data_IF_806115619706
#
_entry.id   IF_806115619706
#
_cell.length_a   1.000
_cell.length_b   1.000
_cell.length_c   1.000
_cell.angle_alpha   90.00
_cell.angle_beta   90.00
_cell.angle_gamma   90.00
#
_symmetry.space_group_name_H-M   'P 1'
#
loop_
_entity.id
_entity.type
_entity.pdbx_description
1 polymer ?
#
# COMPACT_ATOMS: atom_id res chain seq x y z
N UNK A 1 -21.46 7.79 -8.24
CA UNK A 1 -20.00 7.78 -8.93
C UNK A 1 -20.40 7.38 -10.53
N UNK A 2 -20.43 8.14 -10.88
CA UNK A 2 -20.62 7.67 -12.69
C UNK A 2 -19.36 6.75 -12.44
N UNK A 3 -19.75 5.81 -13.61
CA UNK A 3 -18.92 4.66 -14.03
C UNK A 3 -17.65 5.42 -15.28
N UNK A 4 -16.48 5.00 -15.19
CA UNK A 4 -15.85 5.22 -16.35
C UNK A 4 -15.00 3.94 -16.78
N UNK A 5 -15.20 3.97 -18.13
CA UNK A 5 -13.54 2.97 -18.24
C UNK A 5 -12.37 3.35 -18.57
N UNK A 6 -11.83 4.80 -18.22
CA UNK A 6 -10.67 5.37 -18.44
C UNK A 6 -10.55 5.94 -16.81
N UNK A 7 -9.54 5.72 -16.28
CA UNK A 7 -8.70 7.09 -15.23
C UNK A 7 -8.85 8.12 -15.75
N UNK A 8 -8.98 8.73 -14.32
CA UNK A 8 -8.86 10.37 -14.01
C UNK A 8 -7.73 10.68 -15.12
N UNK A 9 -7.79 11.65 -16.13
CA UNK A 9 -6.72 12.53 -16.02
C UNK A 9 -5.94 12.92 -15.32
N UNK A 10 -4.51 12.57 -15.21
CA UNK A 10 -3.74 12.77 -13.89
C UNK A 10 -2.54 11.89 -14.69
N UNK A 11 -1.05 13.15 -13.59
CA UNK A 11 -0.04 12.34 -14.06
C UNK A 11 0.13 10.83 -13.75
N UNK A 12 -0.27 10.01 -12.81
CA UNK A 12 -0.34 8.35 -12.17
C UNK A 12 -0.50 7.95 -13.40
N UNK A 13 -1.71 8.56 -13.97
CA UNK A 13 -2.82 7.39 -15.28
C UNK A 13 -1.81 7.56 -16.68
N UNK A 14 -0.90 8.69 -16.84
CA UNK A 14 0.08 9.32 -17.85
C UNK A 14 1.11 8.37 -17.89
N UNK A 15 1.88 8.29 -16.42
CA UNK A 15 2.84 7.51 -16.22
C UNK A 15 2.91 6.33 -15.77
N UNK A 16 1.30 5.52 -16.26
CA UNK A 16 1.64 4.04 -15.47
C UNK A 16 2.47 3.17 -16.77
N UNK A 17 3.26 2.39 -16.20
CA UNK A 17 4.07 1.24 -17.12
C UNK A 17 3.28 0.34 -17.55
N UNK A 18 1.83 -0.28 -17.17
CA UNK A 18 1.44 -1.25 -18.46
C UNK A 18 -0.18 -0.51 -17.87
N UNK A 19 -1.37 -1.13 -18.59
CA UNK A 19 -2.66 -1.39 -18.37
C UNK A 19 -3.46 -2.61 -19.09
N UNK A 20 -4.26 -3.12 -18.52
CA UNK A 20 -4.68 -3.86 -17.95
C UNK A 20 -6.43 -3.75 -18.34
N UNK A 21 -6.94 -4.43 -19.60
CA UNK A 21 -8.43 -4.39 -19.67
C UNK A 21 -9.10 -5.57 -18.99
N UNK A 22 -10.15 -5.52 -18.34
CA UNK A 22 -10.46 -6.81 -17.92
C UNK A 22 -12.47 -6.81 -18.19
N UNK A 23 -13.16 -7.82 -18.77
CA UNK A 23 -13.98 -7.63 -19.31
C UNK A 23 -15.11 -6.99 -17.92
N UNK A 24 -15.95 -6.78 -18.38
CA UNK A 24 -17.50 -6.69 -17.62
C UNK A 24 -18.08 -8.38 -17.20
N UNK A 25 -18.05 -8.50 -16.25
CA UNK A 25 -18.65 -9.63 -15.83
C UNK A 25 -20.18 -9.97 -15.77
N UNK A 26 -20.09 -10.94 -16.99
CA UNK A 26 -21.62 -11.69 -17.57
C UNK A 26 -22.02 -12.43 -16.77
N UNK A 27 -23.41 -12.69 -16.48
CA UNK A 27 -23.90 -13.99 -16.34
C UNK A 27 -23.28 -14.53 -14.86
N UNK A 28 -23.58 -15.63 -14.06
CA UNK A 28 -23.57 -16.05 -12.93
C UNK A 28 -22.37 -16.84 -12.84
N UNK A 29 -21.77 -16.40 -11.46
CA UNK A 29 -20.29 -17.09 -11.22
C UNK A 29 -20.14 -17.36 -9.56
N UNK A 30 -19.44 -18.55 -9.70
CA UNK A 30 -19.35 -18.89 -8.43
C UNK A 30 -17.84 -18.98 -8.02
N UNK A 31 -17.63 -18.83 -6.66
CA UNK A 31 -16.48 -18.14 -6.20
C UNK A 31 -16.48 -18.52 -4.45
N UNK A 32 -15.49 -18.66 -3.72
CA UNK A 32 -15.53 -18.81 -2.04
C UNK A 32 -15.96 -17.77 -1.45
N UNK A 33 -14.67 -16.56 -2.58
CA UNK A 33 -14.82 -15.22 -1.66
C UNK A 33 -15.28 -14.68 -3.13
N UNK A 34 -16.04 -13.21 -2.80
CA UNK A 34 -16.19 -12.09 -4.02
C UNK A 34 -15.75 -10.96 -2.88
N UNK A 35 -14.99 -10.12 -3.76
CA UNK A 35 -14.46 -8.68 -3.66
C UNK A 35 -14.64 -7.72 -3.91
N UNK A 36 -15.46 -6.66 -3.48
CA UNK A 36 -15.66 -5.30 -4.35
C UNK A 36 -14.45 -4.37 -3.78
N UNK A 37 -14.13 -3.66 -4.90
CA UNK A 37 -12.98 -3.21 -5.07
C UNK A 37 -11.93 -3.16 -5.56
N UNK A 38 -10.87 -2.98 -6.87
CA UNK A 38 -9.63 -3.36 -7.09
C UNK A 38 -8.84 -2.23 -6.55
N UNK A 39 -8.94 -1.70 -5.21
CA UNK A 39 -7.83 -1.12 -4.52
C UNK A 39 -6.41 -2.30 -4.25
N UNK A 40 -5.57 -1.30 -3.05
CA UNK A 40 -4.70 -1.94 -2.31
C UNK A 40 -5.14 -3.15 -2.37
N UNK A 41 -6.07 -2.53 -0.92
CA UNK A 41 -6.61 -3.57 0.32
C UNK A 41 -7.76 -4.98 -0.62
N UNK A 42 -8.60 -4.52 -1.74
CA UNK A 42 -8.94 -5.73 -2.29
C UNK A 42 -7.90 -6.44 -3.23
N UNK A 43 -7.27 -5.84 -3.98
CA UNK A 43 -6.14 -6.47 -4.26
C UNK A 43 -4.99 -7.81 -3.65
N UNK A 44 -4.62 -6.96 -2.41
CA UNK A 44 -3.96 -7.57 -1.27
C UNK A 44 -4.91 -9.06 -0.91
N UNK A 45 -5.75 -8.59 -0.22
CA UNK A 45 -7.27 -9.77 0.38
C UNK A 45 -6.97 -10.78 -1.16
N UNK A 46 -7.25 -10.27 -2.16
CA UNK A 46 -7.38 -11.84 -3.09
C UNK A 46 -5.87 -12.23 -3.42
N UNK A 47 -5.12 -11.61 -3.42
CA UNK A 47 -3.65 -12.53 -3.71
C UNK A 47 -3.48 -13.18 -2.86
N UNK A 48 -3.85 -12.97 -1.05
CA UNK A 48 -3.45 -13.67 0.10
C UNK A 48 -4.50 -14.84 0.18
N UNK A 49 -6.08 -14.72 -0.17
CA UNK A 49 -6.94 -15.98 0.06
C UNK A 49 -6.30 -16.55 -0.98
N UNK A 50 -5.83 -16.39 -2.49
CA UNK A 50 -5.66 -17.07 -3.80
C UNK A 50 -4.17 -18.10 -3.25
N UNK A 51 -3.61 -17.90 -2.59
CA UNK A 51 -2.11 -18.35 -1.98
C UNK A 51 -2.56 -19.26 -0.81
N UNK A 52 -4.17 -19.28 -0.03
CA UNK A 52 -4.42 -20.24 0.51
C UNK A 52 -5.32 -21.32 0.13
N UNK A 53 -5.49 -21.22 -1.27
CA UNK A 53 -6.31 -22.31 -1.77
C UNK A 53 -7.80 -21.94 -2.56
N UNK A 54 -8.53 -20.56 -1.64
CA UNK A 54 -9.53 -19.92 -1.97
C UNK A 54 -10.13 -19.52 -3.58
N UNK A 55 -10.77 -19.54 -4.45
CA UNK A 55 -11.46 -19.46 -5.70
C UNK A 55 -12.21 -17.35 -5.39
N UNK A 56 -11.42 -16.63 -5.73
CA UNK A 56 -11.67 -15.59 -5.30
C UNK A 56 -11.98 -14.69 -6.91
N UNK A 57 -13.47 -13.48 -6.83
CA UNK A 57 -13.53 -12.87 -7.64
C UNK A 57 -13.32 -11.38 -7.01
N UNK A 58 -12.92 -10.78 -7.98
CA UNK A 58 -12.36 -9.12 -7.57
C UNK A 58 -13.58 -8.36 -8.75
N UNK A 59 -14.29 -7.55 -8.06
CA UNK A 59 -15.67 -7.00 -9.16
C UNK A 59 -14.71 -5.28 -8.90
N UNK A 60 -14.73 -4.76 -10.08
CA UNK A 60 -14.18 -3.03 -9.65
C UNK A 60 -15.38 -2.38 -10.49
N UNK A 61 -15.70 -1.51 -10.08
CA UNK A 61 -16.71 -0.32 -10.73
C UNK A 61 -15.81 0.06 -12.08
N UNK A 62 -14.33 0.17 -11.74
CA UNK A 62 -13.99 1.21 -12.85
C UNK A 62 -12.80 0.30 -13.17
N UNK A 63 -11.32 0.57 -13.18
CA UNK A 63 -10.48 -0.12 -13.65
C UNK A 63 -9.82 -0.38 -11.71
N UNK A 64 -9.19 -1.43 -12.16
CA UNK A 64 -7.77 -1.55 -11.09
C UNK A 64 -7.51 -0.13 -10.87
N UNK A 65 -7.06 -0.25 -9.17
CA UNK A 65 -6.69 0.99 -8.85
C UNK A 65 -7.50 2.65 -9.32
N UNK A 66 -8.18 2.23 -9.79
CA UNK A 66 -8.73 3.42 -10.24
C UNK A 66 -8.94 4.99 -9.10
N UNK A 67 -9.28 4.67 -8.36
CA UNK A 67 -9.19 5.20 -7.06
C UNK A 67 -8.10 5.87 -6.12
N UNK A 68 -7.83 6.05 -4.97
CA UNK A 68 -6.66 6.62 -4.20
C UNK A 68 -5.46 5.20 -4.63
N UNK A 69 -5.63 4.29 -4.75
CA UNK A 69 -4.23 3.64 -5.07
C UNK A 69 -4.05 3.72 -6.17
N UNK A 70 -4.44 4.15 -7.58
CA UNK A 70 -3.52 4.85 -8.43
C UNK A 70 -3.46 6.08 -8.46
N UNK A 71 -3.45 6.85 -7.58
CA UNK A 71 -3.51 8.06 -7.46
C UNK A 71 -2.75 8.34 -6.36
N UNK A 72 -1.23 8.15 -5.64
CA UNK A 72 -0.51 8.13 -4.20
C UNK A 72 1.02 8.60 -4.97
N UNK A 73 1.72 8.59 -4.02
CA UNK A 73 3.32 9.27 -4.62
C UNK A 73 3.53 8.02 -4.50
N UNK A 74 3.11 6.65 -4.40
CA UNK A 74 4.34 5.61 -4.95
C UNK A 74 5.31 5.02 -3.33
N UNK A 75 4.98 5.83 -2.83
CA UNK A 75 5.98 5.82 -1.09
C UNK A 75 5.84 4.84 -0.23
N UNK A 76 6.65 4.22 -0.58
CA UNK A 76 6.45 2.47 0.47
C UNK A 76 7.17 2.86 1.84
N UNK A 77 6.49 3.24 2.59
CA UNK A 77 6.81 3.25 4.34
C UNK A 77 6.43 2.73 5.07
N UNK A 78 7.10 2.39 5.80
CA UNK A 78 7.15 1.77 7.16
C UNK A 78 6.13 2.64 7.95
N UNK A 79 5.35 1.54 9.07
CA UNK A 79 4.12 1.92 9.85
C UNK A 79 3.08 2.90 9.57
N UNK A 80 2.33 3.83 10.85
CA UNK A 80 1.48 4.37 10.30
C UNK A 80 1.62 5.70 10.89
N UNK A 81 0.97 6.12 9.85
CA UNK A 81 0.21 8.07 9.71
C UNK A 81 0.07 8.69 11.43
N UNK A 82 -0.06 7.65 12.55
CA UNK A 82 -0.41 8.09 13.48
C UNK A 82 0.88 7.99 14.02
N UNK A 83 1.92 8.99 15.50
CA UNK A 83 2.28 8.34 16.34
C UNK A 83 2.40 7.60 17.09
N UNK A 84 3.28 6.63 17.45
CA UNK A 84 3.29 5.66 18.41
C UNK A 84 2.60 5.92 19.63
N UNK A 85 3.22 6.79 20.52
CA UNK A 85 2.89 7.67 21.89
C UNK A 85 1.14 7.55 22.02
N UNK A 86 0.34 8.47 20.67
CA UNK A 86 -1.21 8.73 20.73
C UNK A 86 -1.38 7.26 20.39
N UNK A 87 -0.90 6.67 19.65
CA UNK A 87 -1.73 4.98 19.14
C UNK A 87 -1.87 4.13 20.65
N UNK A 88 -0.29 4.20 21.44
CA UNK A 88 -0.32 3.90 22.49
C UNK A 88 -1.39 3.49 23.60
N UNK A 89 -1.70 5.31 23.81
CA UNK A 89 -3.07 5.60 24.53
C UNK A 89 -3.94 5.16 24.18
N UNK A 90 -4.60 4.73 22.81
CA UNK A 90 -5.83 4.21 22.44
C UNK A 90 -6.02 2.54 22.59
N UNK A 91 -4.42 2.01 22.15
CA UNK A 91 -4.90 0.76 21.81
C UNK A 91 -4.08 0.08 23.64
N UNK A 92 -3.10 0.88 24.13
CA UNK A 92 -2.06 -0.03 24.86
C UNK A 92 -0.99 -0.28 24.62
N UNK A 93 0.22 -0.91 25.07
CA UNK A 93 1.62 -0.67 24.88
C UNK A 93 1.39 -2.14 23.56
N UNK A 94 0.70 -3.65 24.21
CA UNK A 94 0.54 -4.53 23.23
C UNK A 94 0.01 -4.80 21.83
N UNK A 95 -0.76 -3.54 21.80
CA UNK A 95 -1.52 -2.69 21.03
C UNK A 95 -0.76 -2.30 19.52
N UNK A 96 -0.20 -1.02 20.01
CA UNK A 96 1.26 -0.24 19.59
C UNK A 96 2.16 -1.26 19.03
N UNK A 97 2.40 -2.66 20.02
CA UNK A 97 4.00 -3.21 19.24
C UNK A 97 3.56 -3.91 17.96
N UNK A 98 2.11 -4.45 18.28
CA UNK A 98 1.49 -5.12 17.32
C UNK A 98 1.14 -4.77 16.27
N UNK A 99 0.49 -3.70 15.75
CA UNK A 99 0.59 -2.61 14.86
C UNK A 99 1.80 -1.71 14.50
N UNK A 100 3.04 -1.88 15.11
CA UNK A 100 4.75 -1.91 14.28
C UNK A 100 4.82 -2.78 13.71
N UNK A 101 4.72 -4.03 14.27
CA UNK A 101 5.31 -5.13 13.69
C UNK A 101 4.63 -5.24 11.91
N UNK A 102 3.19 -5.04 12.16
CA UNK A 102 2.23 -5.22 11.13
C UNK A 102 2.59 -3.64 10.17
N UNK A 103 3.36 -2.89 10.61
CA UNK A 103 3.72 -1.82 9.23
C UNK A 103 4.90 -2.66 8.83
N UNK A 104 5.84 -2.92 9.60
CA UNK A 104 7.25 -3.69 8.91
C UNK A 104 6.60 -4.89 8.13
N UNK A 105 5.90 -5.57 8.16
CA UNK A 105 4.91 -7.08 7.49
C UNK A 105 4.97 -5.98 6.56
N UNK A 106 3.66 -5.47 6.22
CA UNK A 106 3.38 -4.93 5.26
C UNK A 106 4.01 -4.14 4.03
N UNK A 107 4.89 -4.09 4.25
CA UNK A 107 6.48 -3.51 3.39
C UNK A 107 6.95 -4.62 2.45
N UNK A 108 7.53 -5.88 3.70
CA UNK A 108 8.22 -6.83 3.57
C UNK A 108 7.27 -7.67 2.29
N UNK A 109 5.59 -7.85 2.62
CA UNK A 109 4.89 -8.24 1.73
C UNK A 109 4.81 -7.60 0.52
N UNK A 110 4.89 -6.58 0.38
CA UNK A 110 4.93 -6.11 -0.80
C UNK A 110 5.97 -5.87 -1.78
N UNK A 111 7.26 -5.84 -1.25
CA UNK A 111 8.51 -6.27 -1.62
C UNK A 111 8.63 -7.89 -2.08
N UNK A 112 8.62 -8.66 -1.43
CA UNK A 112 8.32 -9.87 -1.80
C UNK A 112 7.61 -10.08 -2.84
N UNK A 113 6.04 -9.74 -2.95
CA UNK A 113 5.46 -9.60 -4.52
C UNK A 113 5.91 -9.27 -5.59
N UNK A 114 6.33 -8.03 -5.34
CA UNK A 114 7.36 -7.46 -6.38
C UNK A 114 8.65 -8.20 -7.06
N UNK A 115 8.96 -8.85 -6.18
CA UNK A 115 10.33 -9.87 -6.27
C UNK A 115 9.38 -10.87 -7.28
N UNK A 116 8.81 -11.52 -6.38
CA UNK A 116 8.24 -13.01 -6.95
C UNK A 116 6.78 -12.55 -8.14
N UNK A 117 6.69 -11.68 -8.47
CA UNK A 117 5.85 -11.74 -9.70
C UNK A 117 6.70 -10.80 -10.79
N UNK A 118 7.66 -10.26 -10.67
CA UNK A 118 8.67 -9.50 -11.70
C UNK A 118 7.55 -8.29 -11.59
N UNK A 119 7.52 -7.91 -10.54
CA UNK A 119 6.64 -6.42 -11.29
C UNK A 119 7.16 -5.17 -11.57
N UNK A 120 7.39 -4.88 -12.56
CA UNK A 120 7.99 -3.37 -13.19
C UNK A 120 7.28 -2.45 -12.59
N UNK A 121 7.79 -1.55 -11.68
CA UNK A 121 7.22 -0.84 -11.00
C UNK A 121 7.95 -0.06 -10.21
N UNK A 122 9.05 0.25 -11.04
CA UNK A 122 10.40 1.09 -11.08
C UNK A 122 10.91 1.46 -9.48
N UNK A 123 10.57 0.68 -8.80
CA UNK A 123 11.48 0.71 -7.49
C UNK A 123 12.42 0.88 -7.17
N UNK A 124 12.76 1.63 -6.70
CA UNK A 124 14.35 2.32 -6.30
C UNK A 124 14.27 2.43 -4.61
N UNK A 125 15.30 2.32 -4.04
CA UNK A 125 15.14 2.05 -2.53
C UNK A 125 15.65 3.00 -1.89
N UNK A 126 15.46 4.28 -0.83
CA UNK A 126 16.25 4.88 -0.30
C UNK A 126 14.55 6.69 -0.65
N UNK A 127 14.99 7.51 0.51
CA UNK A 127 14.42 8.62 0.37
C UNK A 127 15.13 9.91 0.54
N UNK A 128 14.79 10.69 0.31
CA UNK A 128 15.83 12.13 0.88
C UNK A 128 14.83 12.96 1.60
N UNK A 129 15.00 13.17 3.60
CA UNK A 129 14.44 14.39 3.87
C UNK A 129 15.69 15.37 3.79
N UNK A 130 14.82 16.57 3.84
CA UNK A 130 15.46 17.89 3.96
C UNK A 130 15.41 18.95 4.57
N UNK A 131 16.23 19.41 5.55
CA UNK A 131 16.05 20.17 6.40
C UNK A 131 15.69 21.48 5.81
N UNK A 132 14.86 22.63 5.81
CA UNK A 132 14.10 23.62 5.50
C UNK A 132 14.73 24.43 6.39
N UNK A 133 15.01 24.16 8.19
CA UNK A 133 15.17 25.34 8.91
C UNK A 133 16.07 25.00 9.94
N UNK A 134 16.86 25.54 11.38
CA UNK A 134 17.51 24.67 12.20
C UNK A 134 16.79 23.37 12.60
N UNK A 135 15.21 24.22 13.27
CA UNK A 135 14.08 22.79 14.40
C UNK A 135 14.48 21.58 13.44
N UNK A 136 14.38 21.74 12.15
CA UNK A 136 14.66 20.34 11.00
C UNK A 136 15.77 19.78 11.04
N UNK A 137 16.88 19.96 11.55
CA UNK A 137 18.24 19.93 11.39
C UNK A 137 18.37 19.20 13.28
N UNK A 138 17.54 19.93 14.34
CA UNK A 138 17.66 19.16 15.54
C UNK A 138 16.80 18.25 15.74
N UNK A 139 15.39 17.89 15.03
CA UNK A 139 14.95 16.91 14.56
C UNK A 139 15.67 15.54 14.55
N UNK A 140 16.08 16.41 13.22
CA UNK A 140 16.91 15.10 12.22
C UNK A 140 18.10 14.59 13.17
N UNK A 141 18.69 15.06 14.03
CA UNK A 141 20.08 14.68 15.16
C UNK A 141 19.44 13.43 16.11
N UNK A 142 18.21 14.32 16.72
CA UNK A 142 17.73 13.26 17.53
C UNK A 142 17.14 12.13 16.99
N UNK A 143 16.66 12.19 15.99
CA UNK A 143 16.05 10.73 15.17
C UNK A 143 16.89 10.11 14.88
N UNK A 144 18.30 10.62 14.61
CA UNK A 144 19.34 9.70 14.08
C UNK A 144 19.91 9.14 15.20
N UNK A 145 20.38 9.44 16.45
CA UNK A 145 20.67 8.90 17.82
C UNK A 145 19.56 8.21 18.64
N UNK A 146 18.07 8.49 18.30
CA UNK A 146 17.05 7.20 18.66
C UNK A 146 17.43 6.07 17.29
N UNK A 147 17.56 6.40 16.55
CA UNK A 147 17.93 5.23 15.47
C UNK A 147 19.30 4.35 15.20
N UNK A 148 19.83 4.74 16.07
CA UNK A 148 21.76 4.62 16.87
C UNK A 148 21.66 3.21 17.73
N UNK A 149 20.30 4.26 18.68
CA UNK A 149 20.60 3.24 20.12
C UNK A 149 19.40 1.92 19.30
N UNK A 150 18.86 1.77 18.28
CA UNK A 150 18.14 0.79 17.98
C UNK A 150 18.37 -0.23 17.36
N UNK A 151 19.81 -0.13 16.25
CA UNK A 151 20.47 -0.94 16.22
C UNK A 151 19.87 -0.54 14.42
N UNK A 152 19.19 0.45 14.13
CA UNK A 152 18.68 0.57 12.80
C UNK A 152 19.72 1.34 11.73
#
# INVERSE_FOLDING_TARGET
MKETSEHTNSYYAASKNWQTDYPKLEGDHHCDVAIVGGGFTGVSAALRLIEHGYKVAVVEANRISWGASGRNGGQLIDGFVMDLDKFEKKVGKIGAEIAYQMGIESRDVVLERIKKHSIDCDLKFGFLDVAMNQGDIDDFHEWLEEKQENNY
#
